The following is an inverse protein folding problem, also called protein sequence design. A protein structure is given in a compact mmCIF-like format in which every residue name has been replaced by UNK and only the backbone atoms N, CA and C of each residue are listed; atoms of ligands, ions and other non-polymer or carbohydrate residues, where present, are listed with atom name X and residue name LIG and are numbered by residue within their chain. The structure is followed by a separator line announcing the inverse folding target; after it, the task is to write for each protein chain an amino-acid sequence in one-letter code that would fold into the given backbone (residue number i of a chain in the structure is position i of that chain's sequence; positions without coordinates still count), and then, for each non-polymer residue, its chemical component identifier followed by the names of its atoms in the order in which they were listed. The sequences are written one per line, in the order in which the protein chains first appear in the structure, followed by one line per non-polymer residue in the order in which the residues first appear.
data_IF_570009207827
#
_entry.id   IF_570009207827
#
_cell.length_a   1.000
_cell.length_b   1.000
_cell.length_c   1.000
_cell.angle_alpha   90.00
_cell.angle_beta   90.00
_cell.angle_gamma   90.00
#
_symmetry.space_group_name_H-M   'P 1'
#
loop_
_entity.id
_entity.type
_entity.pdbx_description
1 polymer ?
#
# COMPACT_ATOMS: atom_id res chain seq x y z
N UNK A 1 7.14 -15.72 -7.31
CA UNK A 1 6.81 -14.63 -6.13
C UNK A 1 6.34 -13.18 -6.77
N UNK A 2 7.52 -12.70 -7.57
CA UNK A 2 8.44 -11.60 -8.15
C UNK A 2 6.98 -11.68 -9.40
N UNK A 3 6.00 -11.05 -9.28
CA UNK A 3 4.96 -10.33 -10.72
C UNK A 3 3.94 -9.76 -9.97
N UNK A 4 2.92 -9.34 -11.21
CA UNK A 4 2.08 -8.35 -11.26
C UNK A 4 0.69 -9.07 -10.46
N UNK A 5 0.22 -10.64 -10.91
CA UNK A 5 -0.33 -11.34 -10.57
C UNK A 5 -0.69 -11.61 -9.27
N UNK A 6 -1.41 -11.20 -8.68
CA UNK A 6 -1.53 -11.80 -7.03
C UNK A 6 -1.85 -12.83 -6.73
N UNK A 7 -1.73 -13.50 -5.56
CA UNK A 7 -1.70 -14.75 -5.29
C UNK A 7 -1.33 -14.80 -3.86
N UNK A 8 -2.43 -15.44 -2.95
CA UNK A 8 -2.56 -15.74 -1.71
C UNK A 8 -1.37 -16.62 -1.06
N UNK A 9 -0.77 -17.08 -1.77
CA UNK A 9 0.51 -17.93 -1.03
C UNK A 9 1.72 -17.17 -1.40
N UNK A 10 1.37 -16.56 -2.36
CA UNK A 10 3.08 -15.49 -2.74
C UNK A 10 2.42 -14.29 -1.17
N UNK A 11 1.48 -14.05 -1.17
CA UNK A 11 1.51 -12.78 0.01
C UNK A 11 1.67 -13.73 1.33
N UNK A 12 1.32 -14.70 1.49
CA UNK A 12 1.98 -14.87 2.77
C UNK A 12 3.09 -15.47 3.18
N UNK A 13 3.86 -15.81 2.08
CA UNK A 13 5.00 -15.92 2.12
C UNK A 13 5.82 -14.75 2.40
N UNK A 14 5.54 -13.49 1.58
CA UNK A 14 6.05 -12.50 1.74
C UNK A 14 5.85 -11.79 3.10
N UNK A 15 4.73 -11.75 3.75
CA UNK A 15 4.23 -11.73 4.94
C UNK A 15 4.91 -11.52 6.27
N UNK A 16 5.37 -13.35 5.55
CA UNK A 16 5.84 -14.28 7.14
C UNK A 16 7.28 -13.73 7.33
N UNK A 17 7.57 -13.46 5.86
CA UNK A 17 9.32 -13.16 5.85
C UNK A 17 9.63 -11.73 6.24
N UNK A 18 8.65 -10.78 6.34
CA UNK A 18 8.72 -9.76 6.58
C UNK A 18 8.75 -9.61 8.40
N UNK A 19 7.61 -10.10 8.81
CA UNK A 19 7.25 -10.69 10.20
C UNK A 19 8.17 -11.21 10.95
N UNK A 20 8.92 -12.12 10.55
CA UNK A 20 10.14 -13.00 11.07
C UNK A 20 11.42 -12.15 11.52
N UNK A 21 11.68 -11.24 10.27
CA UNK A 21 12.47 -9.92 10.10
C UNK A 21 11.81 -9.27 11.21
N UNK A 22 10.80 -8.45 11.55
CA UNK A 22 10.41 -7.50 12.76
C UNK A 22 10.79 -8.14 14.35
N UNK A 23 9.89 -9.44 14.17
CA UNK A 23 10.37 -10.37 15.47
C UNK A 23 11.83 -10.58 15.91
N UNK A 24 12.07 -10.98 14.80
CA UNK A 24 14.00 -11.44 15.36
C UNK A 24 14.59 -9.66 15.58
N UNK A 25 14.49 -8.71 15.11
CA UNK A 25 14.79 -7.73 15.51
C UNK A 25 13.77 -7.07 16.80
N UNK A 26 12.80 -7.43 17.50
CA UNK A 26 12.18 -7.51 18.33
C UNK A 26 12.82 -7.78 19.77
N UNK A 27 12.93 -8.98 19.26
CA UNK A 27 13.60 -9.93 20.48
C UNK A 27 15.25 -9.29 20.44
N UNK A 28 16.20 -9.15 19.40
CA UNK A 28 17.27 -8.50 19.81
C UNK A 28 17.08 -7.02 20.37
N UNK A 29 16.69 -6.10 19.86
CA UNK A 29 16.03 -5.24 21.03
C UNK A 29 15.69 -4.98 22.40
N UNK A 30 14.81 -6.52 22.77
CA UNK A 30 14.43 -6.48 24.20
C UNK A 30 15.69 -7.19 24.62
N UNK A 31 16.39 -7.74 24.59
CA UNK A 31 17.80 -8.57 24.70
C UNK A 31 18.85 -7.31 25.06
N UNK A 32 18.58 -6.18 24.39
CA UNK A 32 19.75 -4.82 24.40
C UNK A 32 19.25 -3.86 25.86
N UNK A 33 17.96 -4.02 26.07
CA UNK A 33 17.31 -3.49 26.70
C UNK A 33 17.21 -3.94 28.36
N UNK A 34 17.07 -5.38 28.23
CA UNK A 34 17.06 -6.34 29.39
C UNK A 34 18.20 -5.75 30.84
N UNK A 35 19.52 -5.77 30.19
CA UNK A 35 20.89 -5.35 30.68
C UNK A 35 20.68 -3.94 31.32
N UNK A 36 19.94 -3.03 30.75
CA UNK A 36 19.82 -1.68 30.99
C UNK A 36 18.91 -1.11 32.01
N UNK A 37 17.79 -1.44 32.06
CA UNK A 37 16.42 -1.20 32.43
C UNK A 37 15.86 -2.22 33.22
N UNK A 38 15.16 -1.51 34.40
CA UNK A 38 14.53 -3.00 36.02
C UNK A 38 13.52 -3.49 35.46
N UNK A 39 13.35 -4.31 34.56
CA UNK A 39 12.15 -4.57 33.92
C UNK A 39 12.79 -6.35 34.13
N UNK A 40 11.61 -7.05 34.98
CA UNK A 40 11.59 -8.46 35.40
C UNK A 40 12.10 -9.54 33.93
N UNK A 41 12.89 -10.40 34.31
CA UNK A 41 13.69 -11.22 32.98
C UNK A 41 11.98 -12.29 32.73
N UNK A 42 11.40 -12.69 33.53
CA UNK A 42 10.15 -13.25 33.64
C UNK A 42 9.44 -12.26 32.48
N UNK A 43 8.55 -11.44 32.84
CA UNK A 43 7.83 -10.98 31.74
C UNK A 43 8.67 -10.83 30.44
N UNK A 44 9.72 -10.77 30.43
CA UNK A 44 10.04 -10.78 28.97
C UNK A 44 10.27 -11.56 28.08
N UNK A 45 10.41 -12.38 29.40
CA UNK A 45 10.81 -14.07 28.73
C UNK A 45 9.37 -14.33 28.16
N UNK A 46 8.26 -14.49 28.50
CA UNK A 46 6.89 -14.72 28.40
C UNK A 46 6.52 -14.12 27.02
N UNK A 47 6.35 -12.97 26.68
CA UNK A 47 6.43 -11.93 25.67
C UNK A 47 7.11 -12.38 24.82
N UNK A 48 8.42 -12.44 24.82
CA UNK A 48 8.87 -12.82 23.59
C UNK A 48 8.67 -14.53 23.02
N UNK A 49 8.06 -15.48 23.68
CA UNK A 49 7.50 -16.60 23.45
C UNK A 49 6.51 -16.51 22.67
N UNK A 50 5.07 -15.66 23.33
CA UNK A 50 4.01 -15.02 22.63
C UNK A 50 4.32 -13.95 21.05
N UNK A 51 5.24 -13.83 21.23
CA UNK A 51 5.70 -13.24 19.76
C UNK A 51 5.88 -13.87 18.90
N UNK A 52 6.55 -15.32 19.18
CA UNK A 52 7.00 -16.18 18.38
C UNK A 52 5.53 -16.67 17.86
N UNK A 53 4.42 -17.04 18.46
CA UNK A 53 3.00 -17.53 18.48
C UNK A 53 2.56 -16.85 17.64
N UNK A 54 2.47 -14.96 17.19
CA UNK A 54 1.86 -14.28 16.26
C UNK A 54 1.86 -14.46 15.12
N UNK A 55 1.00 -14.96 14.17
CA UNK A 55 1.31 -15.40 12.96
C UNK A 55 0.94 -14.24 12.32
N UNK A 56 0.52 -13.20 12.66
CA UNK A 56 0.08 -11.93 11.96
C UNK A 56 0.45 -10.09 12.96
N UNK A 57 1.61 -10.18 12.48
CA UNK A 57 1.53 -8.65 13.18
C UNK A 57 0.85 -7.60 13.47
N UNK A 58 0.66 -6.79 13.72
CA UNK A 58 -0.12 -5.82 14.05
C UNK A 58 0.40 -4.75 13.79
N UNK A 59 -0.45 -3.35 13.15
CA UNK A 59 0.37 -2.06 12.85
C UNK A 59 0.90 -1.22 14.20
N UNK A 60 0.15 -1.49 15.24
CA UNK A 60 0.91 -1.17 16.27
C UNK A 60 2.16 -1.83 17.16
N UNK A 61 2.37 -3.15 16.56
CA UNK A 61 4.01 -3.68 16.69
C UNK A 61 4.47 -3.46 15.80
N UNK A 62 4.16 -3.47 14.62
CA UNK A 62 5.08 -2.28 13.51
C UNK A 62 5.44 -1.34 13.92
N UNK A 63 4.34 -0.14 14.45
CA UNK A 63 4.40 0.98 14.90
C UNK A 63 5.63 1.30 16.44
N UNK A 64 5.75 0.28 17.31
CA UNK A 64 6.37 0.21 18.23
C UNK A 64 7.46 0.02 18.08
N UNK A 65 7.71 -1.25 17.20
CA UNK A 65 9.01 -1.70 16.87
C UNK A 65 9.90 -0.53 16.65
N UNK A 66 9.25 0.41 15.54
CA UNK A 66 9.65 1.15 14.90
C UNK A 66 10.14 2.37 15.87
N UNK A 67 9.12 3.41 16.60
CA UNK A 67 9.68 4.02 17.48
C UNK A 67 10.45 3.74 18.42
N UNK A 68 10.74 2.39 19.15
CA UNK A 68 11.57 2.02 19.89
C UNK A 68 13.04 1.84 19.12
N UNK A 69 13.36 1.90 18.03
CA UNK A 69 14.33 1.51 17.05
C UNK A 69 14.87 3.50 16.94
N UNK A 70 13.88 4.18 16.76
CA UNK A 70 14.13 5.73 16.76
C UNK A 70 14.47 6.00 18.17
N UNK A 71 14.03 5.68 19.20
CA UNK A 71 14.01 6.65 20.27
C UNK A 71 15.66 5.84 20.73
N UNK A 72 16.10 4.67 20.67
CA UNK A 72 17.26 3.66 20.43
C UNK A 72 18.70 4.88 19.98
N UNK A 73 17.67 4.71 18.72
CA UNK A 73 19.28 5.78 17.97
C UNK A 73 19.26 7.26 18.23
N UNK A 74 18.13 7.92 18.93
CA UNK A 74 18.53 9.18 19.70
C UNK A 74 19.13 8.72 21.02
N UNK A 75 19.63 8.21 21.47
CA UNK A 75 19.84 7.96 22.89
C UNK A 75 19.04 8.65 24.01
N UNK A 76 17.39 7.99 23.76
CA UNK A 76 16.32 8.95 24.61
C UNK A 76 15.99 7.55 25.79
N UNK A 77 16.53 7.51 27.18
CA UNK A 77 16.23 6.31 27.37
C UNK A 77 15.30 6.49 28.32
N UNK A 78 14.67 7.69 28.58
CA UNK A 78 13.42 7.26 29.58
C UNK A 78 12.02 6.55 28.18
N UNK A 79 12.60 7.48 26.74
CA UNK A 79 11.24 7.44 26.20
C UNK A 79 11.68 5.47 25.77
N UNK A 80 12.57 5.46 25.40
CA UNK A 80 13.19 3.66 25.44
C UNK A 80 12.37 2.57 26.06
N UNK A 81 12.47 3.08 27.76
CA UNK A 81 11.95 2.61 28.58
C UNK A 81 10.09 2.15 28.24
N UNK A 82 9.42 3.78 28.12
CA UNK A 82 8.01 3.52 27.70
C UNK A 82 7.59 2.78 26.66
N UNK A 83 8.49 2.88 25.87
CA UNK A 83 8.52 2.18 24.38
C UNK A 83 7.97 1.24 24.49
N UNK A 84 9.11 0.60 25.14
CA UNK A 84 9.51 -1.29 25.28
C UNK A 84 8.17 -1.55 26.63
N UNK A 85 8.15 -1.02 27.21
CA UNK A 85 6.45 -1.13 28.02
C UNK A 85 5.54 -1.50 27.37
N UNK A 86 5.26 -0.52 26.25
CA UNK A 86 4.50 -0.19 25.59
C UNK A 86 4.05 -1.37 24.10
N UNK A 87 5.23 -2.04 23.83
CA UNK A 87 5.51 -2.88 22.91
C UNK A 87 5.43 -4.22 23.51
N UNK A 88 6.00 -4.56 25.12
CA UNK A 88 5.73 -6.41 25.77
C UNK A 88 3.96 -6.05 25.48
N UNK A 89 3.31 -4.82 26.21
CA UNK A 89 1.79 -5.24 26.82
C UNK A 89 1.23 -5.70 25.01
N UNK A 90 1.25 -4.67 24.34
CA UNK A 90 0.74 -4.98 23.19
C UNK A 90 1.43 -6.50 22.34
N UNK A 91 2.10 -6.96 22.63
CA UNK A 91 2.55 -8.29 22.42
C UNK A 91 1.76 -9.29 23.15
N UNK A 92 1.51 -9.26 24.25
CA UNK A 92 0.97 -9.67 25.06
C UNK A 92 -0.89 -10.07 25.21
N UNK A 93 -1.13 -8.61 24.68
CA UNK A 93 -2.49 -8.77 24.03
C UNK A 93 -2.88 -9.41 23.04
N UNK A 94 -2.32 -9.03 21.49
CA UNK A 94 -2.35 -9.51 20.35
C UNK A 94 -2.07 -10.95 20.46
N UNK A 95 -1.30 -11.70 21.24
CA UNK A 95 -1.42 -13.34 21.55
C UNK A 95 -2.34 -13.71 21.61
N UNK A 96 -3.21 -13.02 22.46
CA UNK A 96 -4.41 -13.67 23.00
C UNK A 96 -6.02 -12.99 21.69
N UNK A 97 -5.48 -12.26 20.79
CA UNK A 97 -6.51 -12.02 19.72
C UNK A 97 -6.35 -12.93 18.73
N UNK A 98 -7.73 -13.90 18.53
CA UNK A 98 -8.04 -14.46 16.98
C UNK A 98 -8.01 -13.39 16.07
N UNK A 99 -7.50 -13.98 14.89
CA UNK A 99 -7.41 -13.00 14.22
C UNK A 99 -9.00 -12.43 13.40
N UNK A 100 -9.48 -11.83 13.75
CA UNK A 100 -10.85 -10.99 13.29
C UNK A 100 -11.12 -10.78 11.76
N UNK A 101 -11.49 -10.82 10.87
CA UNK A 101 -11.67 -10.54 9.92
C UNK A 101 -11.57 -8.72 9.87
N UNK A 102 -11.39 -8.49 8.27
CA UNK A 102 -10.94 -7.44 8.12
C UNK A 102 -11.71 -5.64 8.43
N UNK A 103 -11.33 -4.72 9.24
CA UNK A 103 -11.93 -4.06 10.05
C UNK A 103 -11.72 -2.94 9.12
N UNK A 104 -13.03 -2.10 9.57
CA UNK A 104 -13.38 -0.59 8.48
C UNK A 104 -13.94 0.47 9.48
N UNK A 105 -13.06 1.17 9.74
CA UNK A 105 -13.36 2.38 10.96
C UNK A 105 -12.88 3.61 10.59
N UNK A 106 -13.00 4.60 11.23
CA UNK A 106 -12.55 5.88 11.10
C UNK A 106 -11.10 6.11 11.81
N UNK A 107 -10.42 7.08 11.07
CA UNK A 107 -9.09 7.54 11.78
C UNK A 107 -9.31 8.07 12.78
N UNK A 108 -8.78 7.69 13.87
CA UNK A 108 -8.65 7.85 15.48
C UNK A 108 -7.56 8.42 16.10
N UNK A 109 -7.68 8.15 17.45
CA UNK A 109 -6.53 8.78 18.40
C UNK A 109 -4.81 7.93 18.62
N UNK A 110 -5.15 6.89 18.56
CA UNK A 110 -4.24 5.94 18.69
C UNK A 110 -2.92 6.45 18.51
N UNK A 111 -2.21 5.93 18.97
CA UNK A 111 -0.88 6.74 19.09
C UNK A 111 0.09 6.23 17.56
N UNK A 112 -0.06 5.27 16.84
CA UNK A 112 0.55 4.86 15.31
C UNK A 112 -0.36 5.80 14.64
N UNK A 113 -1.89 5.85 14.97
CA UNK A 113 -2.09 6.69 13.30
C UNK A 113 -2.11 8.17 13.78
N UNK A 114 -2.01 8.85 14.72
CA UNK A 114 -1.41 10.23 14.59
C UNK A 114 0.07 10.31 13.95
N UNK A 115 0.70 9.03 14.45
CA UNK A 115 2.31 9.41 13.64
C UNK A 115 2.04 9.48 12.40
N UNK A 116 1.31 8.39 11.57
CA UNK A 116 1.75 8.19 10.15
C UNK A 116 0.76 9.05 9.83
N UNK A 117 -0.26 9.76 10.00
CA UNK A 117 -1.33 10.66 9.32
C UNK A 117 -0.41 12.09 9.84
N UNK A 118 0.20 12.78 10.63
CA UNK A 118 1.08 13.44 10.95
C UNK A 118 2.18 13.71 10.20
N UNK A 119 2.70 12.59 9.64
CA UNK A 119 3.03 12.37 8.88
C UNK A 119 3.26 12.71 7.52
N UNK A 120 2.46 12.10 7.42
CA UNK A 120 1.76 12.22 5.72
C UNK A 120 1.93 14.17 5.88
N UNK A 121 0.74 14.14 6.33
CA UNK A 121 0.73 15.77 6.37
C UNK A 121 2.39 16.54 6.19
N UNK A 122 3.34 16.51 7.07
CA UNK A 122 4.89 16.87 6.97
C UNK A 122 5.70 16.61 5.41
N UNK A 123 5.13 15.07 4.99
CA UNK A 123 6.08 14.79 3.61
C UNK A 123 4.99 16.06 2.64
N UNK A 124 3.81 15.88 2.98
CA UNK A 124 2.64 16.38 1.40
C UNK A 124 3.16 17.85 1.56
N UNK A 125 3.58 18.43 2.55
CA UNK A 125 4.30 20.09 2.37
C UNK A 125 5.42 20.32 2.25
N UNK A 126 6.47 19.17 2.43
CA UNK A 126 8.16 19.36 1.92
C UNK A 126 7.73 18.99 0.56
N UNK A 127 6.74 18.32 0.22
CA UNK A 127 7.17 17.23 -1.69
C UNK A 127 6.07 18.27 -2.31
N UNK A 128 4.88 19.08 -2.21
CA UNK A 128 4.18 19.59 -2.99
C UNK A 128 3.98 20.89 -2.59
N UNK A 129 4.22 21.39 -1.47
CA UNK A 129 4.16 22.93 -0.62
C UNK A 129 2.57 23.17 -0.69
N UNK A 130 2.31 22.09 0.21
CA UNK A 130 0.48 22.40 0.07
C UNK A 130 0.30 21.96 1.57
N UNK A 131 -0.98 22.27 2.45
CA UNK A 131 -1.45 22.54 3.39
C UNK A 131 -1.71 20.93 3.72
N UNK A 132 -1.85 20.12 3.83
CA UNK A 132 -2.71 19.02 3.72
C UNK A 132 -3.60 18.65 5.22
N UNK A 133 -4.77 17.61 4.96
CA UNK A 133 -5.52 17.76 5.87
C UNK A 133 -5.95 16.30 6.22
N UNK A 134 -5.88 15.62 7.32
CA UNK A 134 -6.57 14.53 7.43
C UNK A 134 -7.66 14.93 9.13
N UNK A 135 -8.81 14.40 8.40
CA UNK A 135 -9.68 14.22 9.54
C UNK A 135 -10.67 12.84 10.07
N UNK A 136 -11.16 12.73 11.08
CA UNK A 136 -11.89 11.67 11.59
C UNK A 136 -13.45 11.94 11.27
N UNK A 137 -13.88 10.81 10.60
CA UNK A 137 -15.24 11.28 10.11
C UNK A 137 -16.63 10.65 10.99
N UNK A 138 -17.87 11.32 10.76
CA UNK A 138 -18.72 11.11 11.87
C UNK A 138 -19.33 9.50 11.66
N UNK A 139 -19.89 9.01 12.53
CA UNK A 139 -20.31 7.44 12.63
C UNK A 139 -21.50 6.72 11.80
N UNK A 140 -22.38 8.07 11.24
CA UNK A 140 -23.16 8.13 10.26
C UNK A 140 -22.56 7.82 8.57
N UNK A 141 -21.31 8.85 8.50
CA UNK A 141 -20.83 8.86 7.58
C UNK A 141 -19.85 7.43 7.02
N UNK A 142 -19.19 7.31 8.26
CA UNK A 142 -18.87 5.49 8.54
C UNK A 142 -19.53 4.66 8.24
N UNK A 143 -20.59 4.27 8.81
CA UNK A 143 -21.53 3.50 8.47
C UNK A 143 -21.79 3.42 6.57
N UNK A 144 -22.42 5.00 6.32
CA UNK A 144 -22.22 4.39 4.71
C UNK A 144 -21.57 4.01 3.78
N UNK A 145 -20.02 4.73 4.25
CA UNK A 145 -19.30 4.37 3.37
C UNK A 145 -18.47 2.75 3.62
N UNK A 146 -18.86 2.27 4.95
CA UNK A 146 -18.32 0.67 5.43
C UNK A 146 -19.13 -0.08 4.21
N UNK A 147 -20.44 0.22 3.78
CA UNK A 147 -21.45 -0.53 2.87
C UNK A 147 -20.93 -0.32 1.93
N UNK A 148 -20.33 0.95 1.11
CA UNK A 148 -19.52 1.40 0.20
C UNK A 148 -18.31 0.44 -0.34
N UNK A 149 -17.43 0.49 0.56
CA UNK A 149 -16.40 0.20 0.77
C UNK A 149 -16.35 -1.80 0.48
N UNK A 150 -17.42 -2.14 1.31
CA UNK A 150 -17.42 -3.87 1.17
C UNK A 150 -18.55 -3.84 -0.08
N UNK A 151 -19.00 -3.19 -0.60
CA UNK A 151 -19.37 -3.42 -2.04
C UNK A 151 -18.47 -3.49 -3.06
N UNK A 152 -17.23 -2.55 -3.16
CA UNK A 152 -15.96 -2.50 -3.74
C UNK A 152 -15.57 -3.54 -3.54
N UNK A 153 -15.32 -4.67 -2.22
CA UNK A 153 -14.31 -5.55 -1.69
C UNK A 153 -15.43 -7.06 -2.70
N UNK A 154 -16.84 -6.88 -2.61
CA UNK A 154 -17.07 -7.62 -3.54
C UNK A 154 -17.11 -7.91 -4.43
N UNK A 155 -16.96 -6.89 -5.52
CA UNK A 155 -16.69 -6.58 -6.94
C UNK A 155 -15.24 -7.05 -7.14
N UNK A 156 -14.43 -7.22 -6.26
CA UNK A 156 -12.97 -7.42 -6.65
C UNK A 156 -13.13 -9.15 -6.41
N UNK A 157 -14.08 -9.85 -4.72
CA UNK A 157 -14.13 -11.11 -4.71
C UNK A 157 -14.78 -11.97 -6.13
N UNK A 158 -15.40 -11.02 -6.60
CA UNK A 158 -16.31 -11.65 -7.25
C UNK A 158 -15.86 -11.81 -9.03
N UNK A 159 -14.71 -10.79 -9.70
CA UNK A 159 -14.40 -11.16 -10.61
C UNK A 159 -12.51 -11.05 -10.61
N UNK A 160 -12.19 -11.10 -9.43
CA UNK A 160 -10.32 -11.16 -9.02
C UNK A 160 -10.46 -11.69 -7.64
N UNK A 161 -10.83 -12.94 -7.31
CA UNK A 161 -10.74 -13.61 -6.38
C UNK A 161 -9.26 -13.60 -5.96
N UNK A 162 -7.93 -13.69 -6.38
CA UNK A 162 -6.85 -14.05 -6.46
C UNK A 162 -6.36 -12.66 -5.49
N UNK A 163 -7.33 -11.38 -6.31
CA UNK A 163 -6.74 -10.00 -5.65
C UNK A 163 -7.21 -10.23 -4.33
N UNK A 164 -8.37 -10.54 -3.98
CA UNK A 164 -9.24 -10.51 -2.83
C UNK A 164 -8.50 -11.32 -2.13
N UNK A 165 -8.00 -12.25 -2.55
CA UNK A 165 -7.22 -13.34 -1.20
C UNK A 165 -6.35 -12.37 -0.65
N UNK A 166 -5.78 -11.93 -1.93
CA UNK A 166 -4.34 -11.10 -1.37
C UNK A 166 -4.65 -9.99 -0.44
N UNK A 167 -5.31 -9.31 -0.62
CA UNK A 167 -6.34 -8.21 0.37
C UNK A 167 -6.33 -8.60 1.62
N UNK A 168 -6.91 -9.98 1.48
CA UNK A 168 -7.40 -10.51 3.20
C UNK A 168 -6.10 -10.92 3.85
N UNK A 169 -5.21 -11.52 3.29
CA UNK A 169 -4.16 -11.84 3.80
C UNK A 169 -3.29 -11.05 4.47
N UNK A 170 -3.36 -9.49 3.82
CA UNK A 170 -2.15 -8.54 4.42
C UNK A 170 -2.72 -7.46 4.52
N UNK A 171 -4.26 -7.35 4.38
CA UNK A 171 -5.01 -5.98 5.42
C UNK A 171 -5.89 -6.39 6.29
N UNK A 172 -5.77 -5.99 7.31
CA UNK A 172 -6.37 -6.10 8.53
C UNK A 172 -7.18 -4.83 9.33
N UNK A 173 -6.87 -3.73 8.70
CA UNK A 173 -7.68 -3.17 9.00
C UNK A 173 -7.68 -1.77 7.49
N UNK A 174 -8.79 -1.20 7.49
CA UNK A 174 -9.21 -0.10 6.34
C UNK A 174 -9.61 1.19 7.31
N UNK A 175 -8.74 1.92 7.26
CA UNK A 175 -9.04 3.66 8.28
C UNK A 175 -9.62 4.73 6.86
N UNK A 176 -10.28 4.93 7.35
CA UNK A 176 -11.22 6.00 6.65
C UNK A 176 -10.92 7.56 7.36
N UNK A 177 -10.66 8.61 6.36
CA UNK A 177 -10.68 9.53 6.82
C UNK A 177 -11.09 10.81 5.77
N UNK A 178 -11.54 11.83 5.86
CA UNK A 178 -11.92 13.51 5.33
C UNK A 178 -10.55 14.07 5.43
N UNK A 179 -10.66 14.64 4.33
CA UNK A 179 -9.60 16.01 4.34
C UNK A 179 -9.08 16.36 2.80
N UNK A 180 -8.03 16.80 2.93
CA UNK A 180 -7.16 17.80 1.75
C UNK A 180 -6.11 17.08 1.19
N UNK A 181 -5.64 17.11 -0.22
CA UNK A 181 -4.60 16.44 -0.66
C UNK A 181 -4.02 15.12 -0.48
N UNK A 182 -3.74 14.05 0.52
CA UNK A 182 -3.89 13.12 0.57
C UNK A 182 -4.62 12.04 0.38
N UNK A 183 -4.59 11.00 -0.53
CA UNK A 183 -6.05 10.05 -1.20
C UNK A 183 -6.13 8.93 -0.73
N UNK A 184 -4.62 8.43 -0.30
CA UNK A 184 -4.30 7.37 0.65
C UNK A 184 -2.99 7.04 1.37
N UNK A 185 -3.02 6.50 2.27
CA UNK A 185 -1.71 6.35 2.63
C UNK A 185 -1.68 4.68 3.33
N UNK A 186 -0.43 4.06 2.98
CA UNK A 186 0.17 2.80 3.50
C UNK A 186 1.65 3.25 3.60
N UNK A 187 1.81 2.57 5.27
CA UNK A 187 3.52 2.84 5.52
C UNK A 187 3.70 1.62 6.17
N UNK A 188 5.32 1.27 5.86
CA UNK A 188 5.63 -0.13 6.57
C UNK A 188 5.68 -0.18 8.01
N UNK A 189 6.28 0.75 8.59
CA UNK A 189 6.00 0.84 10.20
C UNK A 189 4.70 0.72 10.41
N UNK A 190 3.14 0.99 9.76
CA UNK A 190 2.61 0.17 10.23
C UNK A 190 1.55 -0.57 9.34
N UNK A 191 2.43 -1.54 9.06
CA UNK A 191 1.67 -2.66 7.80
C UNK A 191 0.85 -3.68 8.37
N UNK A 192 0.09 -3.27 7.56
CA UNK A 192 -1.89 -4.20 7.72
C UNK A 192 -2.76 -3.52 7.80
N UNK A 193 -2.22 -1.71 7.78
CA UNK A 193 -3.13 -0.87 8.13
C UNK A 193 -3.32 0.03 6.51
N UNK A 194 -3.84 -0.10 5.65
CA UNK A 194 -4.15 1.36 5.23
C UNK A 194 -5.19 2.29 5.74
N UNK A 195 -4.96 3.60 4.90
CA UNK A 195 -5.76 4.77 5.26
C UNK A 195 -6.19 5.54 3.41
N UNK A 196 -7.75 5.35 3.47
CA UNK A 196 -8.31 6.10 2.59
C UNK A 196 -8.91 7.16 2.68
N UNK A 197 -9.26 8.10 1.58
CA UNK A 197 -9.91 9.09 2.11
C UNK A 197 -11.12 9.03 1.16
N UNK A 198 -12.49 9.74 1.82
CA UNK A 198 -13.69 9.66 1.52
C UNK A 198 -13.43 10.30 -0.29
N UNK A 199 -14.34 9.64 -1.16
CA UNK A 199 -14.51 10.18 -2.35
C UNK A 199 -15.01 12.09 -2.79
N UNK A 200 -14.62 12.29 -3.45
CA UNK A 200 -14.98 13.74 -3.94
C UNK A 200 -16.47 13.54 -4.42
N UNK A 201 -17.35 14.02 -4.13
CA UNK A 201 -18.84 13.64 -4.43
C UNK A 201 -19.25 13.83 -6.28
N UNK A 202 -18.22 13.96 -6.83
CA UNK A 202 -18.66 13.50 -8.22
C UNK A 202 -18.38 12.29 -8.50
N UNK A 203 -17.73 11.58 -7.85
CA UNK A 203 -16.89 10.68 -8.24
C UNK A 203 -17.53 8.75 -7.90
N UNK A 204 -18.01 8.12 -8.68
CA UNK A 204 -18.73 6.95 -8.53
C UNK A 204 -17.21 6.33 -7.26
N UNK A 205 -18.47 5.83 -5.97
CA UNK A 205 -17.92 5.83 -4.78
C UNK A 205 -16.88 4.35 -4.45
N UNK A 206 -17.84 3.34 -5.00
CA UNK A 206 -17.49 2.27 -5.58
C UNK A 206 -16.70 2.32 -6.12
N UNK A 207 -16.14 2.95 -7.57
CA UNK A 207 -15.27 2.28 -8.13
C UNK A 207 -13.56 3.11 -7.55
N UNK A 208 -14.07 3.84 -6.73
CA UNK A 208 -13.01 4.71 -6.26
C UNK A 208 -12.32 3.90 -5.28
N UNK A 209 -13.02 3.49 -4.14
CA UNK A 209 -12.28 2.26 -3.48
C UNK A 209 -12.05 0.97 -3.83
N UNK A 210 -12.62 0.77 -4.62
CA UNK A 210 -11.79 -0.58 -5.87
C UNK A 210 -10.90 -0.33 -6.16
N UNK A 211 -10.17 1.14 -6.89
CA UNK A 211 -9.07 1.46 -6.97
C UNK A 211 -8.31 1.56 -6.26
N UNK A 212 -8.56 2.40 -4.94
CA UNK A 212 -7.69 2.89 -4.05
C UNK A 212 -7.23 1.10 -2.85
N UNK A 213 -8.30 0.79 -2.66
CA UNK A 213 -8.00 -0.41 -2.12
C UNK A 213 -6.64 -1.68 -2.82
N UNK A 214 -7.15 -1.57 -4.13
CA UNK A 214 -5.98 -2.33 -4.49
C UNK A 214 -4.57 -1.47 -4.59
N UNK A 215 -4.99 -0.32 -4.94
CA UNK A 215 -3.33 0.07 -4.52
C UNK A 215 -2.46 0.26 -3.55
N UNK A 216 -3.46 0.51 -2.53
CA UNK A 216 -2.89 0.35 -1.02
C UNK A 216 -1.98 -0.86 -0.99
N UNK A 217 -3.08 -1.71 -1.09
CA UNK A 217 -2.59 -3.67 -0.92
C UNK A 217 -1.41 -3.59 -1.87
N UNK A 218 -1.61 -3.40 -2.98
CA UNK A 218 -0.48 -3.47 -3.75
C UNK A 218 0.69 -2.87 -3.30
N UNK A 219 0.60 -1.44 -2.62
CA UNK A 219 1.69 -1.23 -2.23
C UNK A 219 2.58 -2.27 -1.21
N UNK A 220 1.49 -2.61 0.03
CA UNK A 220 2.03 -3.28 1.57
C UNK A 220 2.25 -4.46 0.51
N UNK A 221 2.10 -5.42 -0.68
CA UNK A 221 2.65 -6.34 -1.20
C UNK A 221 4.23 -5.79 -1.31
N UNK A 222 4.46 -5.06 -2.43
CA UNK A 222 5.36 -4.52 -2.88
C UNK A 222 6.67 -4.43 -1.69
N UNK A 223 6.20 -3.52 -1.17
CA UNK A 223 6.93 -3.36 0.94
C UNK A 223 7.36 -4.39 0.93
N UNK A 224 6.58 -6.40 1.22
CA UNK A 224 6.86 -7.27 1.35
C UNK A 224 7.58 -7.66 0.66
N UNK A 225 7.42 -7.74 -0.78
CA UNK A 225 8.59 -8.32 -1.85
C UNK A 225 9.76 -7.92 -1.44
N UNK A 226 9.73 -6.30 -1.63
CA UNK A 226 11.37 -5.69 -1.33
C UNK A 226 11.98 -5.96 0.12
N UNK A 227 11.39 -6.20 0.85
CA UNK A 227 11.70 -6.50 2.36
C UNK A 227 13.03 -8.14 2.33
N UNK A 228 12.10 -8.81 1.16
CA UNK A 228 12.27 -10.30 1.00
C UNK A 228 14.05 -10.14 0.10
N UNK A 229 13.49 -9.48 -1.36
CA UNK A 229 15.12 -9.02 -2.05
C UNK A 229 15.07 -7.78 -2.77
N UNK A 230 16.04 -7.37 -3.08
CA UNK A 230 16.14 -5.97 -3.56
C UNK A 230 15.68 -5.88 -5.13
N UNK A 231 14.74 -5.81 -5.51
CA UNK A 231 14.39 -5.98 -6.64
C UNK A 231 14.95 -4.57 -7.74
N UNK A 232 15.73 -3.30 -7.17
CA UNK A 232 16.47 -2.05 -7.72
C UNK A 232 17.81 -1.81 -7.06
N UNK A 233 18.93 -1.69 -7.66
CA UNK A 233 19.80 -1.04 -7.12
C UNK A 233 20.17 0.05 -7.49
N UNK A 234 19.12 0.88 -8.09
CA UNK A 234 20.01 2.00 -8.47
C UNK A 234 20.23 2.97 -6.87
N UNK A 235 20.69 4.56 -7.26
CA UNK A 235 21.22 5.12 -5.94
C UNK A 235 19.73 5.68 -5.91
N UNK A 236 19.46 5.96 -4.21
CA UNK A 236 18.43 6.71 -3.97
C UNK A 236 18.30 8.09 -4.33
N UNK A 237 20.02 8.69 -4.48
CA UNK A 237 19.87 10.23 -5.56
C UNK A 237 19.60 10.29 -6.67
N UNK A 238 19.45 8.87 -7.73
CA UNK A 238 19.69 9.25 -8.27
C UNK A 238 17.68 9.79 -8.98
N UNK A 239 17.67 10.45 -10.02
CA UNK A 239 16.00 11.34 -10.12
C UNK A 239 15.53 11.06 -11.73
N UNK A 240 14.53 10.13 -12.15
CA UNK A 240 13.97 9.92 -13.27
C UNK A 240 12.70 10.52 -13.57
N UNK A 241 12.26 10.26 -14.99
CA UNK A 241 10.76 11.42 -14.74
C UNK A 241 9.58 9.72 -13.99
N UNK A 242 8.46 10.68 -13.17
CA UNK A 242 7.84 9.82 -12.86
C UNK A 242 6.47 9.34 -13.89
N UNK A 243 5.56 8.27 -13.98
CA UNK A 243 4.42 8.14 -14.72
C UNK A 243 2.99 9.21 -14.01
N UNK A 244 3.03 9.34 -12.49
CA UNK A 244 2.10 10.11 -11.80
C UNK A 244 2.37 11.13 -11.51
N UNK A 245 3.47 11.78 -11.46
CA UNK A 245 4.50 13.40 -10.77
C UNK A 245 4.81 13.96 -12.07
N UNK A 246 4.85 15.53 -11.99
CA UNK A 246 6.09 16.10 -12.58
C UNK A 246 7.07 16.23 -12.02
N UNK A 247 7.59 16.33 -11.02
CA UNK A 247 8.51 16.18 -10.17
C UNK A 247 9.47 14.80 -10.50
N UNK A 248 10.58 15.05 -10.71
CA UNK A 248 11.42 13.69 -10.79
C UNK A 248 11.77 12.88 -9.48
N UNK A 249 11.59 11.61 -9.62
CA UNK A 249 11.93 10.52 -8.46
C UNK A 249 13.19 9.35 -8.57
N UNK A 250 13.43 9.43 -7.40
CA UNK A 250 13.81 7.95 -7.28
C UNK A 250 13.86 6.85 -7.97
N UNK A 251 14.53 5.94 -8.91
CA UNK A 251 13.41 4.51 -9.63
C UNK A 251 12.76 3.66 -8.82
N UNK A 252 13.50 3.59 -7.51
CA UNK A 252 12.19 2.78 -6.38
C UNK A 252 11.12 3.50 -6.45
N UNK A 253 10.73 4.89 -6.67
CA UNK A 253 9.59 5.53 -6.84
C UNK A 253 8.91 5.77 -7.96
N UNK A 254 9.57 5.25 -9.07
CA UNK A 254 8.92 5.43 -10.58
C UNK A 254 8.28 3.56 -10.27
N UNK A 255 9.67 2.56 -10.11
CA UNK A 255 9.24 1.35 -10.07
C UNK A 255 7.84 1.23 -9.40
N UNK A 256 7.32 1.51 -7.31
CA UNK A 256 5.96 2.12 -7.30
C UNK A 256 5.11 2.10 -8.08
N UNK A 257 5.12 3.76 -8.32
CA UNK A 257 4.15 4.08 -9.39
C UNK A 257 3.46 3.17 -10.50
N UNK A 258 4.44 2.43 -11.28
CA UNK A 258 4.19 1.46 -12.37
C UNK A 258 3.92 0.27 -11.52
N UNK A 259 4.05 -0.05 -10.68
CA UNK A 259 3.80 -1.59 -10.00
C UNK A 259 2.70 -1.79 -9.85
N UNK A 260 2.17 -0.54 -8.96
CA UNK A 260 0.77 -0.32 -8.13
C UNK A 260 -0.24 0.14 -9.77
N UNK A 261 -0.01 0.96 -10.81
CA UNK A 261 -0.85 0.90 -11.67
C UNK A 261 -1.02 -0.19 -12.85
N UNK A 262 0.25 -0.88 -12.19
CA UNK A 262 0.19 -2.17 -13.29
C UNK A 262 -1.07 -3.21 -12.89
N UNK A 263 -1.15 -3.27 -11.42
CA UNK A 263 -1.75 -3.99 -10.45
C UNK A 263 -3.14 -3.81 -10.77
N UNK A 264 -3.66 -1.96 -10.61
CA UNK A 264 -5.14 -1.61 -11.31
C UNK A 264 -5.57 -1.28 -12.61
N UNK A 265 -4.38 -1.69 -13.30
CA UNK A 265 -4.97 -2.13 -14.77
C UNK A 265 -5.45 -3.40 -15.09
N UNK A 266 -4.63 -4.46 -14.22
CA UNK A 266 -4.82 -5.85 -14.10
C UNK A 266 -6.20 -6.39 -13.75
N UNK A 267 -6.73 -5.85 -12.40
CA UNK A 267 -7.84 -5.77 -11.84
C UNK A 267 -8.88 -5.37 -12.50
N UNK A 268 -8.60 -4.11 -12.73
CA UNK A 268 -9.95 -3.56 -14.02
C UNK A 268 -10.21 -4.16 -15.61
N UNK A 269 -9.03 -4.65 -15.86
CA UNK A 269 -9.23 -5.87 -16.87
C UNK A 269 -9.87 -7.15 -17.18
N UNK A 270 -9.55 -7.56 -15.84
CA UNK A 270 -10.30 -8.74 -15.43
C UNK A 270 -11.89 -8.72 -15.28
N UNK A 271 -12.47 -7.26 -14.76
CA UNK A 271 -13.56 -7.03 -13.86
C UNK A 271 -14.50 -6.52 -15.43
N UNK A 272 -13.65 -5.66 -16.14
CA UNK A 272 -14.05 -5.56 -17.60
C UNK A 272 -14.37 -6.72 -18.26
N UNK A 273 -13.46 -7.43 -18.56
CA UNK A 273 -13.74 -8.88 -19.02
C UNK A 273 -14.89 -9.44 -18.99
N UNK A 274 -15.06 -9.57 -17.47
CA UNK A 274 -16.41 -10.26 -16.77
C UNK A 274 -17.34 -10.33 -17.07
N UNK A 275 -17.73 -8.15 -17.18
CA UNK A 275 -18.71 -7.43 -17.17
C UNK A 275 -19.10 -6.64 -18.54
N UNK A 276 -17.90 -6.56 -19.25
CA UNK A 276 -18.30 -6.17 -19.69
C UNK A 276 -18.55 -4.19 -20.10
N UNK A 277 -18.71 -4.15 -18.57
CA UNK A 277 -18.76 -2.68 -17.88
C UNK A 277 -18.15 -1.49 -18.34
N UNK A 278 -18.68 -0.56 -19.09
CA UNK A 278 -17.92 0.04 -19.75
C UNK A 278 -17.29 1.95 -18.91
N UNK A 279 -17.97 1.71 -17.73
CA UNK A 279 -17.38 2.39 -16.33
C UNK A 279 -15.88 2.20 -16.55
N UNK A 280 -14.98 1.08 -16.86
CA UNK A 280 -13.96 0.72 -16.57
C UNK A 280 -13.31 0.95 -17.23
N UNK A 281 -13.61 1.09 -18.87
CA UNK A 281 -12.78 1.66 -20.14
C UNK A 281 -12.07 2.73 -19.95
N UNK A 282 -12.40 4.02 -19.47
CA UNK A 282 -12.03 5.15 -19.34
C UNK A 282 -10.74 4.77 -18.13
N UNK A 283 -10.93 4.49 -17.29
CA UNK A 283 -10.04 4.38 -16.15
C UNK A 283 -8.73 3.08 -16.26
N UNK A 284 -9.58 2.04 -17.19
CA UNK A 284 -8.02 1.48 -17.81
C UNK A 284 -7.43 2.01 -18.43
N UNK A 285 -7.94 2.69 -19.34
CA UNK A 285 -6.99 3.51 -20.73
C UNK A 285 -6.00 4.48 -20.20
N UNK A 286 -6.08 5.27 -19.05
CA UNK A 286 -5.91 6.21 -17.92
C UNK A 286 -4.64 5.40 -17.54
N UNK A 287 -4.71 4.81 -16.64
CA UNK A 287 -4.12 3.72 -15.72
C UNK A 287 -2.93 2.87 -16.64
N UNK A 288 -3.63 2.68 -17.70
CA UNK A 288 -2.62 1.72 -18.49
C UNK A 288 -1.80 2.73 -19.57
N UNK A 289 -2.33 3.74 -19.32
CA UNK A 289 -1.14 5.20 -19.88
C UNK A 289 0.30 5.53 -19.14
N UNK A 290 -0.62 5.71 -17.96
CA UNK A 290 0.64 5.44 -16.69
C UNK A 290 1.64 4.57 -16.82
N UNK A 291 1.01 3.14 -16.98
CA UNK A 291 2.39 2.24 -16.52
C UNK A 291 2.95 2.07 -18.02
N UNK A 292 2.34 2.65 -18.94
CA UNK A 292 3.28 2.10 -20.49
C UNK A 292 4.62 3.92 -19.95
N UNK A 293 3.98 4.65 -19.33
CA UNK A 293 4.97 5.75 -18.89
C UNK A 293 6.18 5.10 -18.19
N UNK A 294 5.67 4.33 -17.07
CA UNK A 294 6.71 3.85 -16.16
C UNK A 294 7.93 3.15 -16.54
N UNK A 295 7.05 2.01 -17.45
CA UNK A 295 8.19 1.35 -17.83
C UNK A 295 9.08 1.14 -18.87
N UNK A 296 8.58 2.76 -19.90
CA UNK A 296 9.67 3.11 -20.49
C UNK A 296 10.73 3.86 -20.00
N UNK A 297 10.73 4.33 -18.41
CA UNK A 297 11.60 4.74 -17.18
C UNK A 297 12.39 3.85 -17.45
N UNK A 298 11.74 3.17 -16.61
CA UNK A 298 12.51 1.63 -15.92
C UNK A 298 13.38 0.60 -17.02
N UNK A 299 12.92 0.35 -18.43
CA UNK A 299 13.61 -0.22 -19.05
C UNK A 299 14.86 0.48 -19.34
N UNK A 300 14.56 1.92 -19.50
CA UNK A 300 15.98 2.41 -19.82
C UNK A 300 17.11 3.03 -18.92
N UNK A 301 16.40 3.07 -17.29
CA UNK A 301 17.42 3.45 -16.40
C UNK A 301 17.66 2.48 -15.18
N UNK A 302 16.67 1.32 -14.93
CA UNK A 302 16.81 0.61 -13.77
C UNK A 302 17.69 -0.34 -13.79
N UNK A 303 18.50 -0.21 -12.93
CA UNK A 303 19.60 -1.16 -12.51
C UNK A 303 18.65 -2.53 -11.65
N UNK A 304 18.39 -3.55 -12.56
CA UNK A 304 17.39 -4.52 -11.58
C UNK A 304 18.32 -5.73 -11.45
N UNK A 305 17.40 -6.52 -10.38
CA UNK A 305 18.12 -7.56 -9.86
C UNK A 305 17.52 -8.72 -10.63
N UNK A 306 17.72 -10.19 -10.19
CA UNK A 306 16.87 -11.40 -11.03
C UNK A 306 15.60 -11.52 -10.83
N UNK A 307 15.11 -10.96 -9.69
CA UNK A 307 13.73 -10.59 -9.18
C UNK A 307 12.95 -9.53 -9.70
N UNK A 308 13.41 -8.44 -10.05
CA UNK A 308 12.97 -7.26 -10.55
C UNK A 308 12.95 -7.48 -11.92
N UNK A 309 13.71 -7.96 -12.40
CA UNK A 309 13.85 -8.34 -14.40
C UNK A 309 12.27 -9.63 -14.89
N UNK A 310 11.76 -10.62 -13.02
CA UNK A 310 10.73 -11.34 -13.41
C UNK A 310 10.06 -10.28 -13.04
N UNK A 311 9.56 -9.20 -12.41
CA UNK A 311 8.50 -8.13 -12.38
C UNK A 311 8.15 -7.52 -12.76
N UNK A 312 9.23 -6.82 -14.11
CA UNK A 312 9.40 -6.31 -15.16
C UNK A 312 8.85 -6.97 -16.57
N UNK A 313 9.40 -8.34 -16.32
CA UNK A 313 8.53 -8.95 -16.99
C UNK A 313 7.15 -9.43 -17.34
N UNK A 314 6.55 -9.59 -16.43
CA UNK A 314 5.30 -9.72 -15.59
C UNK A 314 4.51 -8.64 -16.22
N UNK A 315 4.82 -7.33 -15.66
CA UNK A 315 4.44 -6.10 -16.53
C UNK A 315 4.23 -6.10 -17.58
N UNK A 316 5.71 -6.04 -18.50
CA UNK A 316 5.56 -5.76 -19.76
C UNK A 316 4.44 -7.11 -20.59
N UNK A 317 3.80 -8.48 -19.96
CA UNK A 317 3.37 -9.28 -20.36
C UNK A 317 1.53 -8.68 -20.17
N UNK A 318 1.48 -7.92 -19.28
CA UNK A 318 -0.04 -7.28 -18.89
C UNK A 318 -0.34 -6.20 -20.07
N UNK A 319 0.63 -5.29 -20.71
CA UNK A 319 0.96 -4.11 -21.45
C UNK A 319 0.43 -5.20 -22.19
N UNK A 320 0.79 -5.87 -22.87
CA UNK A 320 0.75 -7.02 -24.99
C UNK A 320 -0.13 -7.17 -24.43
N UNK A 321 -0.79 -7.87 -23.30
CA UNK A 321 -2.55 -8.54 -23.51
C UNK A 321 -3.24 -7.17 -23.61
N UNK A 322 -3.10 -6.20 -22.52
CA UNK A 322 -4.38 -5.33 -22.57
C UNK A 322 -4.51 -4.65 -23.42
N UNK A 323 -3.31 -4.10 -24.26
CA UNK A 323 -3.06 -3.54 -26.05
C UNK A 323 -4.23 -4.36 -27.21
N UNK A 324 -4.60 -5.46 -26.44
CA UNK A 324 -5.34 -6.57 -28.08
C UNK A 324 -6.84 -5.94 -27.36
N UNK A 325 -6.97 -4.84 -27.01
CA UNK A 325 -8.27 -5.16 -26.78
C UNK A 325 -8.96 -4.57 -27.98
N UNK A 326 -10.47 -5.21 -28.18
CA UNK A 326 -10.90 -4.50 -29.20
C UNK A 326 -11.74 -3.30 -29.31
N UNK A 327 -11.68 -2.66 -28.31
CA UNK A 327 -12.07 -1.41 -27.73
C UNK A 327 -11.57 -0.29 -28.21
N UNK A 328 -10.07 -0.73 -27.96
CA UNK A 328 -9.16 0.45 -28.51
C UNK A 328 -9.33 1.31 -30.02
N UNK A 329 -9.79 0.29 -30.60
CA UNK A 329 -10.37 0.75 -32.12
C UNK A 329 -11.42 1.50 -32.23
N UNK A 330 -12.35 1.83 -31.13
CA UNK A 330 -13.36 3.00 -31.28
C UNK A 330 -13.55 3.85 -30.17
N UNK A 331 -12.34 3.60 -29.18
CA UNK A 331 -11.87 4.50 -28.19
C UNK A 331 -11.54 5.65 -28.81
N UNK A 332 -12.27 6.93 -28.77
CA UNK A 332 -11.64 8.47 -29.08
C UNK A 332 -10.73 8.90 -27.91
N UNK A 333 -9.21 8.47 -28.31
CA UNK A 333 -8.54 8.75 -27.04
C UNK A 333 -8.24 10.82 -27.23
N UNK A 334 -8.75 11.48 -27.99
CA UNK A 334 -9.25 12.89 -28.03
C UNK A 334 -9.78 13.43 -27.63
N UNK A 335 -11.39 12.64 -27.27
CA UNK A 335 -12.15 13.45 -26.72
C UNK A 335 -11.54 13.74 -25.11
N UNK A 336 -11.54 14.96 -24.33
CA UNK A 336 -11.94 15.22 -23.08
C UNK A 336 -12.16 14.84 -22.20
N UNK A 337 -12.05 13.95 -21.32
CA UNK A 337 -12.60 13.31 -20.29
C UNK A 337 -11.91 13.18 -18.97
N UNK A 338 -12.88 13.63 -18.17
CA UNK A 338 -12.75 13.97 -16.46
C UNK A 338 -11.47 13.24 -16.22
N UNK A 339 -10.07 12.90 -15.28
CA UNK A 339 -9.45 12.36 -14.99
C UNK A 339 -9.59 11.54 -13.78
N UNK A 340 -9.77 10.14 -13.30
CA UNK A 340 -10.43 8.87 -12.82
C UNK A 340 -10.91 9.45 -10.86
N UNK A 341 -9.83 10.44 -11.02
CA UNK A 341 -10.11 11.41 -9.30
C UNK A 341 -10.50 12.66 -9.17
N UNK A 342 -11.19 12.99 -10.58
CA UNK A 342 -11.78 14.18 -10.05
C UNK A 342 -10.70 15.45 -10.52
N UNK A 343 -9.67 15.53 -11.16
CA UNK A 343 -8.42 16.15 -11.48
C UNK A 343 -8.12 16.86 -12.18
N UNK A 344 -9.64 17.24 -12.71
CA UNK A 344 -9.12 18.20 -14.27
C UNK A 344 -9.27 17.26 -15.33
N UNK A 345 -8.56 17.45 -16.48
CA UNK A 345 -9.42 16.26 -17.63
C UNK A 345 -7.49 15.89 -18.20
N UNK A 346 -8.25 14.14 -18.51
CA UNK A 346 -6.47 13.46 -18.60
C UNK A 346 -6.77 13.46 -20.57
N UNK A 347 -5.37 12.94 -20.49
CA UNK A 347 -4.54 12.46 -21.98
C UNK A 347 -4.15 11.44 -21.99
N UNK A 348 -4.33 10.24 -22.84
CA UNK A 348 -4.29 8.91 -22.98
C UNK A 348 -3.34 8.99 -24.30
N UNK A 349 -1.96 9.42 -24.25
CA UNK A 349 -1.27 10.07 -25.37
C UNK A 349 -0.27 8.59 -25.89
N UNK A 350 0.30 8.02 -24.38
CA UNK A 350 1.10 6.89 -24.83
C UNK A 350 0.39 5.41 -24.96
N UNK A 351 -0.26 5.37 -24.62
CA UNK A 351 -1.41 4.50 -25.00
C UNK A 351 -1.94 4.07 -26.94
N UNK A 352 -2.44 6.02 -26.89
CA UNK A 352 -2.37 5.55 -27.97
C UNK A 352 -1.48 5.36 -29.11
N UNK A 353 -0.57 5.71 -28.76
CA UNK A 353 1.25 5.80 -29.86
C UNK A 353 1.10 4.50 -29.84
N UNK A 354 1.21 3.76 -28.27
CA UNK A 354 1.26 2.02 -28.54
C UNK A 354 0.32 0.85 -29.53
N UNK A 355 -0.68 1.85 -29.77
CA UNK A 355 -1.60 0.84 -30.17
C UNK A 355 -1.71 1.18 -32.17
N UNK A 356 -1.23 2.49 -32.39
CA UNK A 356 -0.92 3.46 -33.67
C UNK A 356 -0.16 2.23 -34.40
#
# INVERSE_FOLDING_TARGET
MFTINPNQLNAKKARFVQAEKVKKSIHYLINECQNKLSISDEKLAHSLLKLQDIERLTPEIHYYHHALQAAMRRQEKDNVHILLLKLIDIIDHAASLEFKELSITSVGNLEWEKFVTEEAIRLTKEDCDREAEITPISESTLSFFKDVVTAALCIIARHDSDMYDEIHEQVKIIKLFDGKVTMGLTDVRILGAMLIRLPRQNLNPVLYFLEHIVHEASHIHLNCLMAMDPIILNSSEDRFASPLRKDLRPMVGVLHATYVSARIVRTFLQIYLATNNQEFLHPLAETLDEVIRGMVEIKKHAKLTEAGGQLIASIQTLIESAKTLPEWQQYNFKAPRMHRFGAGTTKVNQLEQAIA
#
